data_IF_839418322856
#
_entry.id   IF_839418322856
#
_cell.length_a   1.000
_cell.length_b   1.000
_cell.length_c   1.000
_cell.angle_alpha   90.00
_cell.angle_beta   90.00
_cell.angle_gamma   90.00
#
_symmetry.space_group_name_H-M   'P 1'
#
loop_
_entity.id
_entity.type
_entity.pdbx_description
1 polymer ?
#
# COMPACT_ATOMS: atom_id res chain seq x y z
N UNK A 1 2.00 3.82 -12.39
CA UNK A 1 1.68 2.96 -12.82
C UNK A 1 1.81 1.82 -11.01
N UNK A 2 0.50 0.94 -10.56
CA UNK A 2 1.03 0.51 -9.27
C UNK A 2 -0.34 -0.76 -10.04
N UNK A 3 0.20 -1.83 -9.14
CA UNK A 3 -0.05 -3.08 -9.23
C UNK A 3 -0.54 -3.54 -7.41
N UNK A 4 -1.92 -3.88 -6.82
CA UNK A 4 -1.97 -4.54 -5.54
C UNK A 4 -2.06 -5.70 -5.80
N UNK A 5 -1.28 -6.68 -5.22
CA UNK A 5 -1.82 -7.98 -4.90
C UNK A 5 -2.37 -8.20 -3.85
N UNK A 6 -3.18 -9.22 -3.64
CA UNK A 6 -3.75 -9.53 -2.15
C UNK A 6 -3.50 -11.01 -2.60
N UNK A 7 -3.80 -11.41 -1.28
CA UNK A 7 -3.45 -12.49 -0.53
C UNK A 7 -4.23 -13.24 -0.27
N UNK A 8 -5.16 -14.29 -0.39
CA UNK A 8 -6.29 -14.88 0.95
C UNK A 8 -5.32 -15.99 1.89
N UNK A 9 -5.39 -15.58 2.89
CA UNK A 9 -5.14 -16.53 3.90
C UNK A 9 -6.05 -17.72 4.43
N UNK A 10 -7.31 -17.48 4.36
CA UNK A 10 -8.52 -18.43 4.58
C UNK A 10 -9.24 -18.63 2.98
N UNK A 11 -9.79 -19.85 3.15
CA UNK A 11 -11.44 -20.36 2.31
C UNK A 11 -12.23 -19.21 2.95
N UNK A 12 -13.26 -19.13 1.68
CA UNK A 12 -14.51 -18.37 1.47
C UNK A 12 -13.82 -16.73 2.17
N UNK A 13 -12.68 -16.61 1.87
CA UNK A 13 -12.12 -15.07 1.87
C UNK A 13 -12.99 -13.72 0.82
N UNK A 14 -14.14 -13.11 1.28
CA UNK A 14 -14.34 -12.37 0.10
C UNK A 14 -13.38 -11.08 0.62
N UNK A 15 -12.99 -10.14 -0.64
CA UNK A 15 -12.65 -8.85 -0.82
C UNK A 15 -13.67 -8.21 -1.39
N UNK A 16 -13.26 -6.66 -0.81
CA UNK A 16 -13.95 -5.26 -2.03
C UNK A 16 -12.97 -4.42 -2.14
N UNK A 17 -12.96 -3.84 -2.94
CA UNK A 17 -11.57 -2.68 -3.79
C UNK A 17 -13.07 -1.87 -3.71
N UNK A 18 -12.10 -0.86 -3.06
CA UNK A 18 -13.47 0.49 -2.90
C UNK A 18 -14.80 0.54 -3.16
N UNK A 19 -15.25 0.12 -2.34
CA UNK A 19 -16.83 -0.95 -1.84
C UNK A 19 -17.29 -1.34 -2.92
N UNK A 20 -16.77 -1.86 -4.43
CA UNK A 20 -17.15 -2.72 -5.81
C UNK A 20 -17.69 -4.34 -5.17
N UNK A 21 -17.60 -4.79 -5.95
CA UNK A 21 -18.51 -5.98 -5.85
C UNK A 21 -17.56 -6.76 -5.72
N UNK A 22 -17.61 -8.10 -4.74
CA UNK A 22 -16.81 -8.55 -3.98
C UNK A 22 -16.20 -9.91 -5.02
N UNK A 23 -15.20 -9.71 -4.22
CA UNK A 23 -13.90 -10.83 -5.06
C UNK A 23 -13.87 -12.09 -3.90
N UNK A 24 -14.44 -13.20 -4.42
CA UNK A 24 -14.11 -14.71 -3.62
C UNK A 24 -13.00 -15.12 -4.11
N UNK A 25 -12.32 -15.84 -2.65
CA UNK A 25 -11.20 -16.13 -3.13
C UNK A 25 -10.93 -17.23 -1.92
N UNK A 26 -10.16 -18.33 -1.79
CA UNK A 26 -10.08 -19.22 -1.16
C UNK A 26 -8.68 -18.79 -0.73
N UNK A 27 -8.11 -19.88 0.42
CA UNK A 27 -6.88 -19.98 1.05
C UNK A 27 -5.74 -20.15 -0.20
N UNK A 28 -4.83 -18.93 -0.23
CA UNK A 28 -3.87 -19.50 -1.14
C UNK A 28 -3.94 -18.47 -2.63
N UNK A 29 -5.23 -18.04 -2.92
CA UNK A 29 -5.38 -17.31 -3.65
C UNK A 29 -4.99 -15.95 -4.15
N UNK A 30 -4.40 -16.13 -5.19
CA UNK A 30 -3.90 -14.36 -5.42
C UNK A 30 -4.87 -13.61 -6.46
N UNK A 31 -5.08 -12.43 -6.21
CA UNK A 31 -5.69 -11.58 -7.26
C UNK A 31 -4.73 -10.10 -6.98
N UNK A 32 -4.81 -9.78 -8.57
CA UNK A 32 -4.17 -8.81 -8.75
C UNK A 32 -4.59 -7.48 -9.06
N UNK A 33 -4.92 -6.63 -8.76
CA UNK A 33 -6.03 -5.44 -9.27
C UNK A 33 -4.60 -4.04 -9.45
N UNK A 34 -5.40 -2.98 -10.46
CA UNK A 34 -4.35 -2.33 -11.02
C UNK A 34 -5.47 -0.71 -11.54
N UNK A 35 -4.40 -0.09 -12.19
CA UNK A 35 -5.32 0.83 -12.48
C UNK A 35 -6.00 2.31 -11.54
N UNK A 36 -5.51 2.51 -10.52
CA UNK A 36 -6.02 3.00 -9.10
C UNK A 36 -5.90 4.73 -9.87
N UNK A 37 -7.03 5.60 -9.30
CA UNK A 37 -6.43 7.12 -9.90
C UNK A 37 -6.35 7.58 -8.58
N UNK A 38 -6.56 7.25 -7.45
CA UNK A 38 -6.05 7.46 -6.00
C UNK A 38 -5.71 6.57 -5.05
N UNK A 39 -5.94 7.07 -3.68
CA UNK A 39 -6.04 6.11 -2.69
C UNK A 39 -7.20 4.71 -2.86
N UNK A 40 -6.62 3.68 -2.86
CA UNK A 40 -7.53 2.55 -2.91
C UNK A 40 -8.23 1.74 -1.59
N UNK A 41 -9.13 1.52 -1.03
CA UNK A 41 -9.78 0.66 0.52
C UNK A 41 -9.96 -0.72 -0.60
N UNK A 42 -9.24 -1.71 0.72
CA UNK A 42 -9.37 -3.08 1.03
C UNK A 42 -9.45 -3.22 2.02
N UNK A 43 -11.41 -4.09 1.86
CA UNK A 43 -11.86 -4.52 2.33
C UNK A 43 -11.90 -5.93 3.01
N UNK A 44 -11.70 -6.73 3.72
CA UNK A 44 -12.49 -8.28 3.74
C UNK A 44 -13.32 -8.55 5.13
N UNK A 45 -13.85 -9.78 4.54
CA UNK A 45 -14.05 -10.44 5.88
C UNK A 45 -13.06 -11.28 6.50
N UNK A 46 -12.46 -11.51 6.09
CA UNK A 46 -11.02 -12.23 6.57
C UNK A 46 -9.72 -12.05 6.45
N UNK A 47 -8.67 -12.63 7.08
CA UNK A 47 -7.13 -12.08 6.64
C UNK A 47 -6.96 -12.23 5.52
N UNK A 48 -5.98 -11.32 4.99
CA UNK A 48 -5.59 -11.22 3.79
C UNK A 48 -4.27 -10.03 3.62
N UNK A 49 -3.34 -10.40 2.79
CA UNK A 49 -2.17 -9.80 2.64
C UNK A 49 -2.27 -8.85 1.55
N UNK A 50 -1.92 -7.82 1.32
CA UNK A 50 -2.08 -6.49 0.09
C UNK A 50 -0.63 -6.23 0.11
N UNK A 51 -0.15 -6.07 -0.94
CA UNK A 51 1.61 -5.88 -1.46
C UNK A 51 1.14 -5.00 -2.92
N UNK A 52 2.01 -4.07 -2.42
CA UNK A 52 1.65 -2.92 -3.93
C UNK A 52 3.23 -3.02 -4.25
N UNK A 53 2.73 -3.19 -5.64
CA UNK A 53 4.28 -3.15 -6.57
C UNK A 53 4.34 -2.01 -7.37
N UNK A 54 5.35 -1.82 -7.39
CA UNK A 54 5.63 -0.38 -8.10
C UNK A 54 6.61 -1.09 -9.38
N UNK A 55 5.70 -0.77 -10.32
CA UNK A 55 6.27 -1.44 -11.63
C UNK A 55 7.44 -0.77 -12.65
N UNK A 56 7.82 0.59 -12.15
CA UNK A 56 9.08 1.20 -12.77
C UNK A 56 8.91 1.42 -14.00
N UNK A 57 9.88 1.60 -15.10
CA UNK A 57 10.13 2.59 -16.00
C UNK A 57 9.13 2.63 -17.02
N UNK A 58 8.24 1.38 -17.15
CA UNK A 58 7.17 1.78 -18.40
C UNK A 58 5.78 2.15 -18.20
N UNK A 59 5.46 1.71 -16.68
CA UNK A 59 4.01 2.02 -16.27
C UNK A 59 4.37 2.91 -15.03
N UNK A 60 5.04 3.65 -14.35
CA UNK A 60 5.39 4.34 -13.27
C UNK A 60 6.28 5.52 -13.61
N UNK A 61 7.08 5.56 -14.52
CA UNK A 61 8.22 6.63 -14.81
C UNK A 61 9.43 5.71 -14.27
N UNK A 62 10.64 6.10 -14.60
CA UNK A 62 11.97 5.74 -14.53
C UNK A 62 12.49 5.42 -12.99
N UNK A 63 12.78 4.41 -12.93
CA UNK A 63 12.81 3.52 -11.47
C UNK A 63 13.11 1.90 -11.36
N UNK A 64 13.47 1.40 -10.48
CA UNK A 64 13.79 -0.55 -10.71
C UNK A 64 12.49 -0.22 -9.57
N UNK A 65 11.85 -1.33 -10.41
CA UNK A 65 10.73 -2.41 -9.82
C UNK A 65 11.01 -2.53 -8.28
N UNK A 66 9.62 -1.95 -7.39
CA UNK A 66 9.84 -2.20 -6.14
C UNK A 66 9.02 -3.00 -5.27
N UNK A 67 8.51 -3.62 -4.04
CA UNK A 67 7.36 -4.66 -3.53
C UNK A 67 7.16 -4.00 -2.27
N UNK A 68 6.02 -3.07 -1.59
CA UNK A 68 6.10 -2.93 -0.16
C UNK A 68 4.59 -3.86 -0.08
N UNK A 69 4.83 -4.48 1.45
CA UNK A 69 3.55 -5.02 1.93
C UNK A 69 3.06 -3.98 2.93
N UNK A 70 1.79 -4.46 2.91
CA UNK A 70 0.67 -3.44 3.41
C UNK A 70 0.14 -3.94 4.59
N UNK A 71 0.30 -2.75 5.89
CA UNK A 71 -0.43 -3.56 7.10
C UNK A 71 -1.72 -2.79 6.59
N UNK A 72 -2.46 -3.45 7.59
CA UNK A 72 -3.84 -3.57 8.05
C UNK A 72 -4.12 -1.97 8.06
N UNK A 73 -5.30 -1.30 7.83
CA UNK A 73 -5.64 -0.08 8.54
C UNK A 73 -5.99 0.40 10.15
N UNK A 74 -6.18 -1.04 10.79
CA UNK A 74 -6.22 -0.64 12.10
C UNK A 74 -5.30 -1.62 12.90
N UNK A 75 -3.99 -1.18 11.77
CA UNK A 75 -3.04 -2.07 12.75
C UNK A 75 -2.11 -0.65 11.96
N UNK A 76 -2.84 0.70 12.21
CA UNK A 76 -1.62 2.23 12.21
C UNK A 76 -0.53 1.70 13.37
N UNK A 77 0.24 2.71 13.03
CA UNK A 77 1.42 2.95 14.04
C UNK A 77 1.17 4.63 14.30
N UNK A 78 1.57 5.26 15.67
CA UNK A 78 1.65 6.67 15.46
C UNK A 78 3.07 7.05 15.18
N UNK A 79 4.13 6.54 15.63
CA UNK A 79 5.78 6.95 15.36
C UNK A 79 6.56 5.91 14.11
N UNK A 80 6.82 5.91 13.80
CA UNK A 80 8.19 5.39 12.49
C UNK A 80 9.26 6.06 12.40
N UNK A 81 10.46 5.25 12.06
CA UNK A 81 11.72 5.83 11.93
C UNK A 81 12.32 4.77 10.62
N UNK A 82 12.73 5.68 9.84
CA UNK A 82 13.14 5.53 8.40
C UNK A 82 14.40 5.67 7.92
N UNK A 83 15.47 5.06 7.47
CA UNK A 83 16.28 5.58 6.70
C UNK A 83 16.49 5.90 5.35
N UNK A 84 17.40 6.93 4.71
CA UNK A 84 17.48 7.13 3.32
C UNK A 84 18.61 6.40 2.81
N UNK A 85 19.01 5.99 2.08
CA UNK A 85 20.26 5.73 1.15
C UNK A 85 21.24 6.97 1.21
N UNK A 86 22.34 7.44 1.45
CA UNK A 86 22.75 8.95 1.15
C UNK A 86 24.03 8.23 -0.26
N UNK A 87 23.88 9.10 -1.14
CA UNK A 87 24.35 8.76 -2.35
C UNK A 87 24.48 10.30 -3.26
N UNK A 88 25.44 10.12 -3.92
CA UNK A 88 26.22 11.09 -5.11
C UNK A 88 25.25 11.57 -5.98
N UNK A 89 23.95 10.29 -6.37
CA UNK A 89 23.48 9.99 -7.65
C UNK A 89 21.99 10.17 -7.41
N UNK A 90 21.50 10.00 -6.22
CA UNK A 90 20.26 10.17 -5.49
C UNK A 90 20.00 10.56 -4.71
N UNK A 91 19.48 11.74 -5.02
CA UNK A 91 19.32 13.32 -4.62
C UNK A 91 18.03 13.72 -3.85
N UNK A 92 17.11 12.96 -3.98
CA UNK A 92 15.76 12.97 -3.89
C UNK A 92 15.29 12.05 -3.40
N UNK A 93 14.57 12.10 -2.64
CA UNK A 93 13.87 10.84 -1.71
C UNK A 93 11.89 11.25 -1.82
N UNK A 94 11.12 10.61 -1.68
CA UNK A 94 9.59 10.99 -1.92
C UNK A 94 9.63 9.86 -0.75
N UNK A 95 8.39 10.52 -0.19
CA UNK A 95 7.41 9.48 1.17
C UNK A 95 6.10 10.04 1.06
N UNK A 96 5.29 8.79 1.03
CA UNK A 96 3.74 8.85 0.96
C UNK A 96 3.39 8.19 2.27
N UNK A 97 2.53 9.18 2.79
CA UNK A 97 1.71 9.13 4.14
C UNK A 97 0.67 9.02 3.91
N UNK A 98 -0.55 7.64 5.07
CA UNK A 98 -1.65 7.61 4.08
C UNK A 98 -2.29 7.65 6.11
N UNK A 99 -3.27 8.67 6.33
CA UNK A 99 -3.25 9.03 8.03
C UNK A 99 -4.77 9.33 8.09
N UNK A 100 -5.40 8.88 8.89
CA UNK A 100 -7.04 9.35 9.30
C UNK A 100 -7.05 10.90 8.84
N UNK A 101 -8.02 11.44 8.24
CA UNK A 101 -8.58 12.88 8.02
C UNK A 101 -8.17 13.74 9.30
N UNK A 102 -8.57 13.15 10.46
CA UNK A 102 -8.61 14.17 11.94
C UNK A 102 -7.11 14.14 12.14
N UNK A 103 -6.30 12.52 11.73
CA UNK A 103 -5.00 12.91 12.04
C UNK A 103 -4.03 13.91 11.52
N UNK A 104 -4.30 14.73 10.01
CA UNK A 104 -3.86 15.36 9.38
C UNK A 104 -2.61 16.87 10.33
N UNK A 105 -3.50 17.17 10.92
CA UNK A 105 -2.81 18.45 11.93
C UNK A 105 -2.05 18.05 12.63
N UNK A 106 -1.84 16.51 12.55
CA UNK A 106 -1.16 16.07 13.94
C UNK A 106 0.48 15.68 13.22
N UNK A 107 0.33 15.18 11.71
CA UNK A 107 1.40 14.52 11.28
C UNK A 107 2.89 15.25 11.38
N UNK A 108 3.86 14.74 11.69
CA UNK A 108 5.29 15.73 11.61
C UNK A 108 6.17 14.36 10.63
N UNK A 109 7.10 15.44 10.55
CA UNK A 109 8.40 14.97 9.93
C UNK A 109 10.02 15.31 10.76
N UNK A 110 10.43 14.61 11.56
CA UNK A 110 11.67 14.61 12.18
C UNK A 110 11.59 16.07 13.58
N UNK A 111 10.01 16.02 13.93
CA UNK A 111 9.74 17.49 14.67
C UNK A 111 9.19 18.25 14.12
N UNK A 112 9.05 18.18 12.68
CA UNK A 112 8.32 19.51 11.89
C UNK A 112 6.99 19.20 11.74
N UNK A 113 5.91 19.85 11.65
CA UNK A 113 4.62 19.44 11.23
C UNK A 113 4.90 19.52 9.34
#
# INVERSE_FOLDING_TARGET
GYTYRILADENGTSVTVNGGAPLAMNAGDVVEVNNFAGAACFESNKPINVAQLMEGSSCSGNGDPALLILNAAEQSIDNVSFATVVSTVINQHFLNVIVETASIPTVSLDGNP
#
